data_IF_175196193292
#
_entry.id   IF_175196193292
#
_cell.length_a   1.000
_cell.length_b   1.000
_cell.length_c   1.000
_cell.angle_alpha   90.00
_cell.angle_beta   90.00
_cell.angle_gamma   90.00
#
_symmetry.space_group_name_H-M   'P 1'
#
loop_
_entity.id
_entity.type
_entity.pdbx_description
1 polymer ?
#
# COMPACT_ATOMS: atom_id res chain seq x y z
N UNK A 1 22.99 -9.61 -16.95
CA UNK A 1 22.67 -10.36 -15.73
C UNK A 1 22.90 -10.53 -14.49
N UNK A 2 24.57 -10.12 -14.43
CA UNK A 2 25.02 -10.09 -13.33
C UNK A 2 24.53 -8.53 -12.68
N UNK A 3 24.53 -7.21 -13.13
CA UNK A 3 24.02 -6.10 -12.91
C UNK A 3 22.64 -6.16 -12.53
N UNK A 4 21.94 -7.17 -12.98
CA UNK A 4 20.37 -7.01 -12.77
C UNK A 4 19.93 -7.25 -11.55
N UNK A 5 20.75 -8.36 -10.96
CA UNK A 5 20.54 -8.86 -9.50
C UNK A 5 21.22 -8.33 -8.47
N UNK A 6 21.85 -7.35 -8.66
CA UNK A 6 22.88 -6.53 -7.85
C UNK A 6 22.00 -5.54 -7.28
N UNK A 7 20.62 -4.93 -7.91
CA UNK A 7 19.53 -3.80 -7.52
C UNK A 7 18.25 -4.14 -7.25
N UNK A 8 17.64 -5.65 -7.04
CA UNK A 8 16.53 -6.31 -6.47
C UNK A 8 16.72 -5.96 -5.04
N UNK A 9 15.92 -5.91 -4.27
CA UNK A 9 15.62 -5.39 -2.71
C UNK A 9 16.01 -6.62 -2.08
N UNK A 10 16.62 -7.37 -1.20
CA UNK A 10 16.90 -8.51 -0.64
C UNK A 10 15.51 -8.14 -0.05
N UNK A 11 14.58 -8.85 -0.17
CA UNK A 11 13.19 -9.01 1.11
C UNK A 11 13.71 -9.65 2.54
N UNK A 12 14.19 -8.73 3.49
CA UNK A 12 14.50 -9.26 4.65
C UNK A 12 13.76 -10.57 5.72
N UNK A 13 13.67 -11.80 5.03
CA UNK A 13 12.96 -12.59 5.44
C UNK A 13 13.83 -13.86 6.10
N UNK A 14 14.47 -12.77 7.53
CA UNK A 14 15.40 -13.64 8.41
C UNK A 14 15.16 -13.11 9.32
N UNK A 15 14.49 -13.86 10.27
CA UNK A 15 14.10 -14.46 11.84
C UNK A 15 15.55 -13.66 12.27
N UNK A 16 16.04 -12.41 12.56
CA UNK A 16 17.39 -12.38 13.79
C UNK A 16 16.57 -11.07 14.35
N UNK A 17 16.25 -10.84 15.74
CA UNK A 17 16.16 -9.44 16.66
C UNK A 17 16.72 -7.82 15.67
N UNK A 18 15.41 -7.52 14.62
CA UNK A 18 15.78 -6.06 14.75
C UNK A 18 14.03 -5.61 14.39
N UNK A 19 13.09 -5.75 15.46
CA UNK A 19 11.78 -4.93 15.49
C UNK A 19 11.50 -3.77 15.74
N UNK A 20 12.74 -3.17 16.09
CA UNK A 20 12.50 -2.00 17.12
C UNK A 20 12.13 -0.76 16.28
N UNK A 21 12.31 -0.90 15.14
CA UNK A 21 12.17 0.46 14.12
C UNK A 21 11.20 0.30 13.00
N UNK A 22 10.42 -0.67 12.97
CA UNK A 22 8.82 -0.79 11.97
C UNK A 22 7.82 0.17 12.24
N UNK A 23 7.74 0.89 11.92
CA UNK A 23 6.48 2.06 12.13
C UNK A 23 5.46 0.86 11.53
N UNK A 24 4.09 1.18 12.13
CA UNK A 24 2.67 0.68 12.18
C UNK A 24 2.10 1.62 11.17
N UNK A 25 1.75 1.53 9.92
CA UNK A 25 1.37 2.44 8.71
C UNK A 25 -0.01 2.08 8.61
N UNK A 26 -1.18 2.81 7.63
CA UNK A 26 -2.16 2.37 7.73
C UNK A 26 -2.43 2.65 6.02
N UNK A 27 -2.76 1.60 4.95
CA UNK A 27 -2.95 2.14 3.94
C UNK A 27 -3.79 3.65 3.72
N UNK A 28 -3.13 4.53 2.98
CA UNK A 28 -3.81 5.63 2.46
C UNK A 28 -5.32 5.48 1.56
N UNK A 29 -6.21 5.92 1.60
CA UNK A 29 -7.19 5.31 0.60
C UNK A 29 -8.05 6.36 0.01
N UNK A 30 -8.12 6.80 -0.63
CA UNK A 30 -8.58 8.11 -1.59
C UNK A 30 -10.01 8.00 -2.52
N UNK A 31 -10.73 8.44 -3.13
CA UNK A 31 -11.86 8.30 -3.52
C UNK A 31 -11.44 9.30 -4.76
N UNK A 32 -11.26 9.56 -5.67
CA UNK A 32 -11.86 10.46 -7.14
C UNK A 32 -13.37 10.07 -7.54
N UNK A 33 -14.16 11.35 -7.83
CA UNK A 33 -15.10 11.25 -8.69
C UNK A 33 -15.00 11.67 -9.94
N UNK A 34 -14.88 10.75 -11.69
CA UNK A 34 -15.25 10.89 -12.53
C UNK A 34 -15.81 12.59 -12.85
N UNK A 35 -15.33 13.09 -13.69
CA UNK A 35 -16.38 14.53 -14.17
C UNK A 35 -17.49 14.26 -15.56
N UNK A 36 -18.68 14.70 -14.90
CA UNK A 36 -20.02 14.04 -15.78
C UNK A 36 -19.65 14.78 -16.69
N UNK A 37 -19.44 14.42 -18.08
CA UNK A 37 -19.07 15.56 -19.09
C UNK A 37 -19.93 15.19 -20.17
N UNK A 38 -21.22 14.54 -20.20
CA UNK A 38 -22.31 14.50 -20.83
C UNK A 38 -23.84 14.24 -19.85
N UNK A 39 -24.43 15.44 -20.31
CA UNK A 39 -25.95 15.94 -19.51
C UNK A 39 -27.12 14.55 -19.67
N UNK A 40 -26.75 13.69 -20.62
CA UNK A 40 -27.72 12.52 -21.39
C UNK A 40 -27.92 11.71 -20.06
N UNK A 41 -26.83 11.70 -19.01
CA UNK A 41 -26.53 10.41 -18.31
C UNK A 41 -27.13 10.80 -17.10
N UNK A 42 -28.33 10.15 -16.16
CA UNK A 42 -28.66 10.56 -15.26
C UNK A 42 -27.98 10.68 -13.96
N UNK A 43 -27.87 11.88 -13.38
CA UNK A 43 -26.76 11.51 -12.10
C UNK A 43 -27.58 10.95 -10.91
N UNK A 44 -26.63 9.82 -10.17
CA UNK A 44 -27.17 9.01 -9.27
C UNK A 44 -26.95 9.73 -8.07
N UNK A 45 -27.88 9.18 -6.85
CA UNK A 45 -27.66 10.05 -5.50
C UNK A 45 -26.38 9.91 -4.99
N UNK A 46 -25.10 10.74 -4.99
CA UNK A 46 -24.17 11.03 -4.35
C UNK A 46 -23.72 12.53 -3.98
N UNK A 47 -23.29 12.17 -2.57
CA UNK A 47 -23.26 13.38 -1.72
C UNK A 47 -21.93 13.63 -1.09
N UNK A 48 -20.52 14.93 -1.59
CA UNK A 48 -20.16 14.60 -0.47
C UNK A 48 -20.10 15.49 1.05
N UNK A 49 -20.45 15.10 1.45
CA UNK A 49 -19.83 15.44 3.08
C UNK A 49 -18.77 16.22 3.58
N UNK A 50 -18.34 17.64 3.21
CA UNK A 50 -17.14 18.24 3.07
C UNK A 50 -17.83 18.83 4.57
N UNK A 51 -16.62 18.70 5.87
CA UNK A 51 -16.50 19.60 6.91
C UNK A 51 -14.72 19.83 7.16
N UNK A 52 -15.32 21.38 7.20
CA UNK A 52 -13.44 22.22 7.49
C UNK A 52 -12.62 22.57 6.23
N UNK A 53 -13.20 22.20 5.10
CA UNK A 53 -12.36 22.07 4.01
C UNK A 53 -11.55 20.53 3.88
N UNK A 54 -12.51 19.51 4.66
CA UNK A 54 -11.69 17.87 4.38
C UNK A 54 -12.99 17.25 3.80
N UNK A 55 -12.87 16.98 2.34
CA UNK A 55 -13.73 15.73 1.95
C UNK A 55 -13.27 14.44 2.10
N UNK A 56 -14.11 14.09 3.42
CA UNK A 56 -13.83 12.78 4.24
C UNK A 56 -14.83 11.73 3.60
N UNK A 57 -15.95 12.20 3.65
CA UNK A 57 -17.64 11.59 4.01
C UNK A 57 -17.84 11.53 1.99
N UNK A 58 -18.21 10.38 1.61
CA UNK A 58 -19.10 10.42 0.89
C UNK A 58 -20.62 9.55 1.09
N UNK A 59 -21.43 9.95 0.67
CA UNK A 59 -22.44 9.06 0.98
C UNK A 59 -23.53 8.88 -0.47
N UNK A 60 -23.49 7.54 -0.53
CA UNK A 60 -23.53 7.12 -1.93
C UNK A 60 -25.41 6.12 -1.28
N UNK A 61 -26.44 6.61 -2.28
CA UNK A 61 -27.61 6.78 -1.48
C UNK A 61 -27.88 6.60 -0.17
N UNK A 62 -28.40 5.74 0.23
CA UNK A 62 -28.77 5.90 1.97
C UNK A 62 -27.42 5.15 3.02
N UNK A 63 -26.04 4.88 2.25
CA UNK A 63 -24.56 4.68 2.22
C UNK A 63 -23.83 5.28 2.65
N UNK A 64 -23.18 5.40 3.94
CA UNK A 64 -22.11 6.68 4.04
C UNK A 64 -21.07 5.89 4.71
N UNK A 65 -19.59 6.77 3.45
CA UNK A 65 -18.31 5.83 3.68
C UNK A 65 -16.68 7.03 4.11
N UNK A 66 -16.38 6.53 5.06
CA UNK A 66 -15.04 7.63 5.21
C UNK A 66 -14.18 6.97 4.63
N UNK A 67 -13.10 8.21 4.27
CA UNK A 67 -11.92 7.99 3.12
C UNK A 67 -10.54 8.66 4.02
N UNK A 68 -10.05 8.65 3.56
CA UNK A 68 -8.77 9.91 3.83
C UNK A 68 -8.81 11.20 2.73
N UNK A 69 -9.17 11.01 1.91
CA UNK A 69 -9.57 11.87 1.30
C UNK A 69 -11.00 11.77 -0.24
N UNK A 70 -12.00 12.77 -0.50
CA UNK A 70 -12.31 12.16 -1.45
C UNK A 70 -12.40 13.73 -2.16
N UNK A 71 -11.68 12.99 -3.64
CA UNK A 71 -11.56 13.88 -5.18
C UNK A 71 -12.49 14.24 -5.88
N UNK A 72 -13.42 15.94 -5.41
CA UNK A 72 -14.71 15.76 -6.44
C UNK A 72 -14.09 15.93 -7.88
N UNK A 73 -15.47 16.32 -8.50
CA UNK A 73 -15.18 16.02 -10.17
C UNK A 73 -14.09 17.23 -10.70
N UNK A 74 -14.06 18.93 -9.81
CA UNK A 74 -13.22 19.75 -10.40
C UNK A 74 -11.71 19.42 -9.99
N UNK A 75 -11.50 18.81 -9.16
CA UNK A 75 -10.28 18.22 -8.70
C UNK A 75 -8.98 18.22 -9.70
N UNK A 76 -7.94 19.45 -9.79
CA UNK A 76 -6.91 18.58 -10.54
C UNK A 76 -5.79 17.48 -10.47
N UNK A 77 -5.26 17.24 -11.38
CA UNK A 77 -4.73 15.87 -11.41
C UNK A 77 -2.84 16.42 -10.79
N UNK A 78 -2.59 17.72 -10.45
CA UNK A 78 -1.95 18.50 -9.33
C UNK A 78 -2.55 17.93 -7.72
N UNK A 79 -3.26 18.55 -7.76
CA UNK A 79 -4.24 18.47 -6.19
C UNK A 79 -4.72 17.00 -6.16
N UNK A 80 -4.69 15.91 -6.77
CA UNK A 80 -4.70 14.48 -6.51
C UNK A 80 -3.17 14.31 -6.05
N UNK A 81 -1.99 14.68 -6.88
CA UNK A 81 -0.86 13.76 -6.76
C UNK A 81 0.13 14.35 -5.34
N UNK A 82 -0.49 15.40 -5.01
CA UNK A 82 -0.02 16.57 -3.62
C UNK A 82 -0.22 15.66 -2.59
N UNK A 83 -1.72 15.36 -2.86
CA UNK A 83 -2.05 15.30 -1.46
C UNK A 83 -2.46 13.60 -1.03
N UNK A 84 -2.18 12.70 -2.79
CA UNK A 84 -2.32 11.31 -2.34
C UNK A 84 -0.88 9.94 -2.47
N UNK A 85 0.05 10.74 -3.25
CA UNK A 85 1.34 10.49 -3.90
C UNK A 85 2.62 10.93 -2.79
N UNK A 86 2.64 12.48 -3.16
CA UNK A 86 3.88 13.20 -3.07
C UNK A 86 4.60 12.38 -1.89
N UNK A 87 4.11 12.06 -0.96
CA UNK A 87 4.72 11.55 0.44
C UNK A 87 4.92 10.01 0.33
N UNK A 88 4.61 9.61 -0.59
CA UNK A 88 4.92 8.31 -0.52
C UNK A 88 6.23 8.49 -1.80
N UNK A 89 6.27 8.99 -2.54
CA UNK A 89 7.54 9.37 -3.36
C UNK A 89 8.73 9.79 -2.52
N UNK A 90 8.34 10.52 -1.86
CA UNK A 90 9.43 11.31 -0.90
C UNK A 90 10.14 10.38 0.30
N UNK A 91 9.29 8.73 0.35
CA UNK A 91 9.59 7.48 1.12
C UNK A 91 10.37 7.27 0.52
N UNK A 92 10.17 7.09 -0.72
CA UNK A 92 11.24 5.77 -1.77
C UNK A 92 12.58 6.41 -1.96
N UNK A 93 12.89 7.70 -2.28
CA UNK A 93 14.20 8.14 -1.80
C UNK A 93 14.83 8.00 -0.22
N UNK A 94 13.47 7.95 0.82
CA UNK A 94 14.18 7.87 1.79
C UNK A 94 14.89 6.26 1.87
N UNK A 95 14.75 5.02 1.10
CA UNK A 95 14.57 3.62 1.07
C UNK A 95 13.54 2.82 1.67
N UNK A 96 12.54 3.62 1.17
CA UNK A 96 11.30 2.50 1.61
C UNK A 96 10.73 2.26 0.28
N UNK A 97 9.71 1.37 0.45
CA UNK A 97 9.13 0.75 -0.16
C UNK A 97 7.68 1.47 -0.53
N UNK A 98 7.40 1.91 -1.36
CA UNK A 98 5.95 2.26 -1.51
C UNK A 98 5.24 2.11 -2.85
N UNK A 99 3.82 2.19 -2.94
CA UNK A 99 2.92 1.41 -3.85
C UNK A 99 1.75 3.01 -4.00
N UNK A 100 1.58 2.94 -4.96
CA UNK A 100 0.48 3.52 -5.50
C UNK A 100 -0.54 2.75 -6.72
N UNK A 101 -1.90 2.42 -5.89
CA UNK A 101 -2.79 1.91 -7.11
C UNK A 101 -4.22 2.39 -7.25
N UNK A 102 -4.42 2.54 -8.39
CA UNK A 102 -5.98 2.74 -9.36
C UNK A 102 -6.74 1.70 -9.41
N UNK A 103 -7.92 1.84 -8.72
CA UNK A 103 -8.87 0.71 -8.55
C UNK A 103 -10.52 1.13 -9.13
N UNK A 104 -11.22 0.35 -9.31
CA UNK A 104 -12.43 0.88 -9.67
C UNK A 104 -13.03 0.10 -11.14
N UNK A 105 -14.14 0.74 -11.64
CA UNK A 105 -14.91 -0.02 -12.67
C UNK A 105 -14.27 0.38 -14.30
N UNK A 106 -14.08 -0.06 -15.34
CA UNK A 106 -13.81 0.02 -16.36
C UNK A 106 -14.47 1.80 -16.83
N UNK A 107 -13.74 1.95 -17.43
CA UNK A 107 -14.04 3.80 -17.42
C UNK A 107 -14.29 4.98 -16.60
N UNK A 108 -14.12 4.33 -15.23
CA UNK A 108 -14.50 4.95 -14.30
C UNK A 108 -13.09 6.51 -13.91
N UNK A 109 -11.79 5.93 -14.93
CA UNK A 109 -10.81 6.87 -14.73
C UNK A 109 -9.35 6.26 -14.05
N UNK A 110 -9.45 4.90 -13.58
CA UNK A 110 -8.22 4.85 -13.34
C UNK A 110 -6.56 5.26 -14.46
N UNK A 111 -6.35 4.62 -15.63
CA UNK A 111 -5.79 4.83 -16.57
C UNK A 111 -5.08 6.79 -16.50
N UNK A 112 -6.40 7.26 -16.44
CA UNK A 112 -6.55 8.93 -16.15
C UNK A 112 -6.11 9.08 -15.29
N UNK A 113 -5.72 8.27 -13.93
CA UNK A 113 -5.88 8.78 -12.76
C UNK A 113 -4.40 8.56 -12.56
N UNK A 114 -3.64 7.30 -12.91
CA UNK A 114 -2.15 7.54 -13.01
C UNK A 114 -1.32 8.16 -14.34
N UNK A 115 -1.89 7.82 -15.14
CA UNK A 115 -0.91 8.72 -16.53
C UNK A 115 -1.70 9.93 -16.86
N UNK A 116 -2.92 10.48 -17.13
CA UNK A 116 -3.62 11.24 -17.47
C UNK A 116 -3.95 11.12 -18.57
N UNK A 117 -4.65 11.84 -19.55
CA UNK A 117 -5.04 11.93 -21.36
C UNK A 117 -3.84 11.17 -21.92
N UNK A 118 -4.49 9.97 -22.99
CA UNK A 118 -3.87 9.23 -23.74
C UNK A 118 -2.48 10.17 -24.14
N UNK A 119 -2.62 10.87 -24.74
CA UNK A 119 -1.27 11.64 -25.09
C UNK A 119 -0.38 11.97 -24.32
N UNK A 120 -0.23 12.23 -22.82
CA UNK A 120 0.79 11.81 -22.10
C UNK A 120 1.55 10.85 -22.25
N UNK A 121 1.13 9.56 -22.62
CA UNK A 121 1.37 8.05 -22.89
C UNK A 121 2.01 8.29 -24.37
N UNK A 122 1.75 8.99 -25.37
CA UNK A 122 1.91 8.26 -26.50
C UNK A 122 2.83 9.81 -27.09
N UNK A 123 2.99 11.26 -26.27
CA UNK A 123 3.61 12.25 -26.70
C UNK A 123 4.03 13.02 -25.55
N UNK A 124 4.55 12.23 -24.58
CA UNK A 124 4.80 13.22 -23.49
C UNK A 124 5.69 14.18 -23.07
N UNK A 125 6.49 14.47 -23.80
CA UNK A 125 7.66 15.96 -24.36
C UNK A 125 6.36 17.24 -24.51
N UNK A 126 5.48 17.11 -25.44
CA UNK A 126 4.56 17.91 -26.15
C UNK A 126 3.45 18.31 -25.34
N UNK A 127 2.72 17.30 -23.84
CA UNK A 127 1.54 17.74 -23.14
C UNK A 127 1.92 18.45 -21.93
N UNK A 128 1.06 18.90 -21.96
CA UNK A 128 0.96 19.95 -20.51
C UNK A 128 1.01 19.38 -19.59
N UNK A 129 2.32 19.55 -18.67
CA UNK A 129 2.70 19.20 -17.45
C UNK A 129 0.97 19.42 -16.19
N UNK A 130 0.26 19.97 -16.51
CA UNK A 130 -1.01 20.68 -15.68
C UNK A 130 -1.79 19.13 -15.94
N UNK A 131 -2.11 18.63 -17.16
CA UNK A 131 -2.38 17.24 -17.66
C UNK A 131 -2.08 15.88 -16.76
N UNK A 132 -0.71 16.11 -16.09
CA UNK A 132 -0.12 14.66 -16.02
C UNK A 132 -0.65 13.99 -14.61
N UNK A 133 -0.90 12.50 -14.69
CA UNK A 133 -1.05 11.74 -13.68
C UNK A 133 -0.61 11.88 -12.38
N UNK A 134 -0.60 10.47 -11.61
CA UNK A 134 0.27 10.40 -10.81
C UNK A 134 1.89 9.56 -11.42
N UNK A 135 1.91 8.92 -12.11
CA UNK A 135 3.13 8.19 -12.93
C UNK A 135 3.94 9.68 -13.12
N UNK A 136 3.65 10.14 -14.40
CA UNK A 136 4.61 10.90 -14.56
C UNK A 136 5.20 12.55 -13.82
N UNK A 137 4.61 12.66 -13.14
CA UNK A 137 4.61 13.71 -11.74
C UNK A 137 5.36 12.53 -10.51
N UNK A 138 5.36 11.71 -10.29
CA UNK A 138 6.08 10.83 -9.31
C UNK A 138 7.44 10.46 -10.25
N UNK A 139 7.71 10.39 -11.53
CA UNK A 139 8.92 10.06 -11.73
C UNK A 139 9.75 11.38 -11.99
N UNK A 140 9.10 12.49 -12.47
CA UNK A 140 9.68 14.13 -12.04
C UNK A 140 9.80 14.22 -10.66
N UNK A 141 9.07 13.88 -9.90
CA UNK A 141 9.64 14.08 -8.16
C UNK A 141 10.60 13.17 -7.66
N UNK A 142 10.54 11.99 -8.42
CA UNK A 142 11.69 11.04 -7.89
C UNK A 142 13.06 11.86 -8.47
N UNK A 143 13.31 12.00 -9.60
CA UNK A 143 14.88 12.09 -10.34
C UNK A 143 15.00 13.45 -9.93
N UNK A 144 13.64 14.53 -9.76
CA UNK A 144 14.04 16.03 -9.09
C UNK A 144 15.00 15.74 -7.59
N UNK A 145 14.35 14.38 -7.00
CA UNK A 145 14.75 14.60 -5.21
C UNK A 145 16.47 13.29 -5.16
N UNK A 146 16.52 12.95 -6.63
CA UNK A 146 17.62 12.06 -6.90
C UNK A 146 19.03 13.33 -7.16
N UNK A 147 18.57 14.10 -8.00
CA UNK A 147 19.24 15.47 -8.21
C UNK A 147 19.98 16.09 -7.04
N UNK A 148 19.14 16.44 -6.29
CA UNK A 148 19.20 16.90 -4.59
C UNK A 148 19.67 16.29 -3.86
N UNK A 149 20.05 14.69 -3.96
CA UNK A 149 20.53 13.87 -3.30
C UNK A 149 21.73 14.32 -2.89
N UNK A 150 22.59 13.44 -1.58
CA UNK A 150 23.91 14.04 -1.21
C UNK A 150 24.87 13.50 -2.06
N UNK A 151 25.64 15.00 -1.94
CA UNK A 151 26.74 15.15 -3.16
C UNK A 151 27.61 13.55 -3.44
N UNK A 152 28.06 12.92 -2.09
CA UNK A 152 29.26 12.12 -1.95
C UNK A 152 27.75 10.57 -1.94
N UNK A 153 26.62 10.29 -2.51
CA UNK A 153 26.15 9.43 -3.02
C UNK A 153 25.46 9.19 -4.53
N UNK A 154 25.67 7.86 -4.74
CA UNK A 154 25.66 7.67 -5.90
C UNK A 154 24.46 6.44 -6.05
N UNK A 155 23.59 6.84 -7.31
CA UNK A 155 22.29 6.50 -7.38
C UNK A 155 22.32 5.83 -8.70
N UNK A 156 21.48 4.23 -8.62
CA UNK A 156 21.29 3.37 -10.04
C UNK A 156 19.40 2.93 -9.87
N UNK A 157 19.17 3.40 -10.89
CA UNK A 157 17.81 3.30 -10.90
C UNK A 157 17.47 2.14 -12.25
N UNK A 158 16.52 1.60 -12.38
CA UNK A 158 16.38 0.85 -12.99
C UNK A 158 14.75 0.68 -12.88
N UNK A 159 13.92 0.49 -13.56
CA UNK A 159 12.03 -0.04 -14.09
C UNK A 159 11.75 -1.23 -14.69
N UNK A 160 10.85 -1.98 -13.90
CA UNK A 160 10.22 -3.10 -15.17
C UNK A 160 9.12 -2.79 -15.11
N UNK A 161 8.25 -3.43 -16.20
CA UNK A 161 6.90 -3.58 -16.94
C UNK A 161 6.47 -4.29 -16.94
N UNK A 162 5.02 -4.87 -15.34
CA UNK A 162 4.46 -6.42 -15.86
C UNK A 162 3.02 -6.33 -15.93
N UNK A 163 2.65 -7.36 -17.41
CA UNK A 163 1.33 -7.22 -17.22
C UNK A 163 0.80 -8.90 -16.37
N UNK A 164 -0.05 -8.59 -15.69
CA UNK A 164 -1.23 -10.10 -14.96
C UNK A 164 -2.47 -9.81 -16.12
N UNK A 165 -2.74 -10.21 -16.84
CA UNK A 165 -3.37 -10.92 -18.16
C UNK A 165 -3.67 -12.33 -17.97
N UNK A 166 -4.93 -13.32 -18.12
CA UNK A 166 -5.69 -14.23 -18.06
C UNK A 166 -5.02 -14.60 -16.94
N UNK A 167 -4.47 -14.46 -15.21
CA UNK A 167 -3.37 -15.18 -14.21
C UNK A 167 -2.21 -15.90 -14.77
N UNK A 168 -1.38 -14.80 -16.06
CA UNK A 168 -0.59 -14.78 -16.55
C UNK A 168 0.06 -13.68 -16.56
N UNK A 169 1.92 -13.81 -16.28
CA UNK A 169 2.07 -12.96 -16.26
C UNK A 169 3.26 -12.62 -17.36
N UNK A 170 3.18 -11.47 -17.73
CA UNK A 170 4.12 -10.72 -19.17
C UNK A 170 4.40 -9.68 -19.11
N UNK A 171 5.59 -10.20 -19.65
CA UNK A 171 7.03 -8.90 -19.64
C UNK A 171 6.39 -7.78 -20.51
N UNK A 172 6.69 -6.63 -19.84
CA UNK A 172 6.26 -5.86 -20.82
C UNK A 172 7.51 -4.97 -21.79
N UNK A 173 8.63 -4.37 -20.62
CA UNK A 173 9.61 -4.25 -21.62
C UNK A 173 10.52 -5.57 -22.33
N UNK A 174 10.59 -6.63 -22.15
CA UNK A 174 10.89 -7.76 -22.58
C UNK A 174 9.93 -8.55 -23.48
N UNK A 175 10.16 -9.42 -24.13
CA UNK A 175 9.30 -10.31 -24.74
C UNK A 175 8.72 -11.45 -24.43
N UNK A 176 8.79 -11.95 -23.11
CA UNK A 176 8.65 -13.12 -22.53
C UNK A 176 7.29 -12.94 -21.68
N UNK A 177 6.75 -13.99 -22.13
CA UNK A 177 5.42 -13.93 -21.58
C UNK A 177 5.30 -15.15 -20.55
N UNK A 178 4.22 -15.28 -19.98
CA UNK A 178 3.72 -16.53 -18.87
C UNK A 178 4.82 -16.92 -18.01
N UNK A 179 5.93 -15.71 -17.82
CA UNK A 179 6.92 -15.56 -16.21
C UNK A 179 6.31 -16.29 -14.99
N UNK A 180 7.18 -17.28 -15.12
CA UNK A 180 7.08 -17.86 -13.30
C UNK A 180 7.60 -17.06 -12.08
N UNK A 181 6.82 -17.20 -11.36
CA UNK A 181 6.63 -16.44 -9.95
C UNK A 181 6.58 -17.99 -8.64
N UNK A 182 8.00 -17.57 -8.26
CA UNK A 182 9.01 -17.78 -7.10
C UNK A 182 8.89 -17.64 -5.94
N UNK A 183 9.03 -17.65 -4.79
CA UNK A 183 9.05 -17.70 -3.72
C UNK A 183 10.75 -18.08 -2.81
N UNK A 184 11.49 -17.12 -2.80
CA UNK A 184 12.96 -17.27 -2.42
C UNK A 184 13.11 -17.09 -0.95
N UNK A 185 14.02 -17.77 -0.06
CA UNK A 185 13.86 -17.64 1.18
C UNK A 185 15.11 -16.58 1.02
N UNK A 186 14.60 -15.54 1.86
CA UNK A 186 15.57 -14.34 2.31
C UNK A 186 15.69 -13.72 1.22
N UNK A 187 14.86 -13.28 0.01
CA UNK A 187 14.82 -12.64 -1.21
C UNK A 187 13.04 -11.96 -0.92
N UNK A 188 12.17 -13.12 -0.83
CA UNK A 188 10.75 -13.51 -1.14
C UNK A 188 10.46 -13.74 -2.21
N UNK A 189 9.50 -12.90 -2.73
CA UNK A 189 8.47 -12.88 -4.28
C UNK A 189 10.11 -12.23 -5.15
N UNK A 190 9.90 -13.38 -6.16
CA UNK A 190 11.00 -13.00 -7.46
C UNK A 190 10.07 -13.74 -8.57
N UNK A 191 10.44 -12.91 -9.97
CA UNK A 191 10.14 -13.48 -10.91
C UNK A 191 11.04 -13.23 -12.01
N UNK A 192 11.12 -15.21 -12.39
CA UNK A 192 12.09 -15.52 -13.10
C UNK A 192 11.96 -14.91 -14.57
N UNK A 193 13.17 -14.51 -15.28
CA UNK A 193 13.06 -13.97 -16.65
C UNK A 193 12.54 -12.21 -16.69
N UNK A 194 12.38 -11.84 -15.77
CA UNK A 194 11.57 -10.61 -16.08
C UNK A 194 12.78 -9.54 -15.96
N UNK A 195 12.64 -8.60 -17.27
CA UNK A 195 13.40 -7.90 -18.02
C UNK A 195 13.24 -6.66 -16.76
N UNK A 196 14.70 -5.85 -16.92
CA UNK A 196 14.84 -4.68 -16.31
C UNK A 196 15.41 -3.81 -17.16
N UNK A 197 15.54 -2.72 -17.20
CA UNK A 197 16.08 -1.61 -17.80
C UNK A 197 16.48 -0.31 -16.97
N UNK A 198 17.95 0.25 -16.79
CA UNK A 198 18.50 1.05 -16.21
C UNK A 198 17.50 2.46 -17.36
N UNK A 199 17.62 3.57 -16.60
CA UNK A 199 16.95 4.70 -16.29
C UNK A 199 17.68 5.81 -15.70
N UNK A 200 18.30 6.78 -16.69
CA UNK A 200 18.78 7.88 -16.20
C UNK A 200 17.74 9.25 -16.07
N UNK A 201 16.66 9.62 -15.91
CA UNK A 201 15.32 10.83 -16.53
C UNK A 201 14.33 10.42 -16.36
N UNK A 202 13.62 11.17 -16.17
CA UNK A 202 11.73 10.90 -16.31
C UNK A 202 11.59 10.45 -17.38
N UNK A 203 12.58 11.06 -18.86
CA UNK A 203 11.75 10.80 -20.32
C UNK A 203 12.07 9.32 -20.29
N UNK A 204 13.35 9.22 -20.04
CA UNK A 204 13.50 7.09 -20.38
C UNK A 204 12.20 6.71 -19.41
N UNK A 205 12.46 6.90 -18.25
CA UNK A 205 11.23 6.19 -17.84
C UNK A 205 9.64 6.01 -18.86
N UNK A 206 9.53 7.58 -19.18
CA UNK A 206 8.15 7.20 -19.52
C UNK A 206 8.15 6.70 -21.42
N UNK A 207 8.97 6.98 -21.52
CA UNK A 207 9.56 6.18 -23.10
C UNK A 207 9.01 4.54 -22.63
N UNK A 208 9.85 3.71 -21.42
CA UNK A 208 9.86 2.70 -21.55
C UNK A 208 8.15 2.43 -21.01
N UNK A 209 7.89 3.67 -20.84
CA UNK A 209 5.89 3.19 -20.12
C UNK A 209 5.30 3.11 -21.91
N UNK A 210 5.52 3.96 -22.59
CA UNK A 210 5.18 4.05 -23.84
C UNK A 210 4.90 2.70 -24.71
N UNK A 211 6.63 2.04 -24.80
CA UNK A 211 6.58 1.01 -25.15
C UNK A 211 6.13 0.18 -24.51
N UNK A 212 5.96 -0.14 -23.76
CA UNK A 212 5.17 -1.19 -22.71
C UNK A 212 3.88 -1.42 -22.83
N UNK A 213 3.46 -0.35 -23.15
CA UNK A 213 2.00 0.27 -23.33
C UNK A 213 1.88 0.08 -25.12
N UNK A 214 2.55 0.50 -25.95
CA UNK A 214 2.89 -0.51 -27.26
C UNK A 214 2.13 -1.68 -27.65
N UNK A 215 2.93 -2.71 -26.26
CA UNK A 215 2.73 -3.98 -26.61
C UNK A 215 1.61 -4.43 -26.11
N UNK A 216 0.96 -4.16 -25.34
CA UNK A 216 -0.50 -3.99 -24.98
C UNK A 216 -1.51 -3.17 -25.76
N UNK A 217 -1.38 -2.43 -26.35
CA UNK A 217 -2.52 -1.82 -27.74
C UNK A 217 -2.38 -3.15 -28.71
N UNK A 218 -0.95 -3.53 -28.88
CA UNK A 218 -0.69 -4.38 -30.66
C UNK A 218 -1.32 -6.28 -29.79
N UNK A 219 -1.03 -6.20 -29.14
CA UNK A 219 -2.01 -7.49 -27.98
C UNK A 219 -3.30 -7.52 -27.96
N UNK A 220 -3.90 -5.67 -27.84
CA UNK A 220 -5.34 -5.64 -27.62
C UNK A 220 -6.01 -5.51 -29.54
N UNK A 221 -4.87 -5.40 -30.58
CA UNK A 221 -5.57 -5.23 -31.80
C UNK A 221 -5.75 -6.82 -32.55
N UNK A 222 -4.66 -7.27 -32.25
CA UNK A 222 -4.61 -8.93 -32.45
C UNK A 222 -6.07 -9.76 -31.68
N UNK A 223 -5.95 -9.15 -31.11
CA UNK A 223 -7.34 -9.81 -30.00
C UNK A 223 -8.26 -9.02 -28.72
N UNK A 224 -9.22 -8.22 -29.43
CA UNK A 224 -9.89 -7.07 -28.24
C UNK A 224 -9.47 -6.22 -27.39
N UNK A 225 -10.39 -5.23 -27.12
CA UNK A 225 -9.50 -4.34 -26.13
C UNK A 225 -8.99 -4.42 -24.78
N UNK A 226 -7.40 -4.18 -24.89
CA UNK A 226 -6.57 -5.34 -23.56
C UNK A 226 -6.60 -4.83 -22.73
N UNK A 227 -6.89 -2.96 -22.94
CA UNK A 227 -6.03 -2.12 -21.88
C UNK A 227 -6.64 -1.88 -20.52
N UNK A 228 -8.35 -2.20 -20.44
CA UNK A 228 -9.08 -2.64 -19.65
C UNK A 228 -9.28 -3.68 -18.84
N UNK A 229 -8.76 -5.00 -19.12
CA UNK A 229 -8.89 -6.64 -18.99
C UNK A 229 -7.91 -6.85 -18.16
N UNK A 230 -6.30 -6.68 -18.29
CA UNK A 230 -4.88 -6.97 -17.80
C UNK A 230 -4.77 -5.66 -16.85
N UNK A 231 -4.08 -6.37 -15.68
CA UNK A 231 -3.56 -5.03 -14.64
C UNK A 231 -1.96 -4.89 -15.34
N UNK A 232 -1.78 -3.88 -14.77
CA UNK A 232 -0.11 -3.05 -15.24
C UNK A 232 0.36 -2.92 -13.99
N UNK A 233 1.43 -3.41 -13.40
CA UNK A 233 2.42 -3.18 -12.79
C UNK A 233 3.88 -2.82 -13.33
N UNK A 234 3.87 -1.52 -12.72
CA UNK A 234 5.09 -0.73 -13.09
C UNK A 234 5.95 -0.34 -11.98
N UNK A 235 7.05 -0.95 -12.21
CA UNK A 235 8.19 -0.74 -10.90
C UNK A 235 9.58 -0.35 -11.35
N UNK A 236 9.63 0.78 -10.36
CA UNK A 236 10.60 1.51 -10.07
C UNK A 236 11.53 1.29 -9.32
N UNK A 237 12.92 0.77 -8.96
CA UNK A 237 13.95 0.36 -8.28
C UNK A 237 14.62 1.70 -8.45
N UNK A 238 15.19 2.28 -6.96
CA UNK A 238 16.27 3.07 -6.46
C UNK A 238 17.64 2.49 -5.92
N UNK A 239 18.79 2.65 -6.34
CA UNK A 239 19.63 1.81 -5.24
C UNK A 239 20.69 2.92 -5.01
N UNK A 240 20.72 3.62 -3.78
CA UNK A 240 21.67 4.50 -3.20
C UNK A 240 22.85 3.81 -2.80
N UNK A 241 24.25 4.24 -3.29
CA UNK A 241 25.21 3.74 -2.24
C UNK A 241 25.48 4.96 -1.55
N UNK A 242 25.20 5.17 -0.75
CA UNK A 242 24.95 6.29 0.54
C UNK A 242 27.11 6.66 0.73
N UNK A 243 27.31 8.10 1.19
CA UNK A 243 29.04 8.38 1.02
C UNK A 243 29.25 7.67 2.19
N UNK A 244 28.29 7.01 3.48
CA UNK A 244 29.23 6.27 4.01
C UNK A 244 29.31 4.59 4.03
N UNK A 245 29.65 4.25 2.78
CA UNK A 245 29.43 2.49 2.11
C UNK A 245 28.49 2.30 2.16
N UNK A 246 27.34 2.54 2.96
CA UNK A 246 26.10 1.14 3.26
C UNK A 246 25.14 1.50 1.90
N UNK A 247 24.29 0.48 1.66
CA UNK A 247 23.64 0.37 0.43
C UNK A 247 21.84 1.00 0.85
N UNK A 248 21.28 1.37 0.74
CA UNK A 248 19.94 2.02 0.52
C UNK A 248 18.85 1.55 -0.36
N UNK A 249 17.62 1.12 -0.70
CA UNK A 249 16.92 0.64 -1.78
C UNK A 249 15.24 0.88 -1.49
N UNK A 250 15.31 2.09 -2.51
CA UNK A 250 13.38 1.89 -2.63
C UNK A 250 13.14 1.66 -3.84
N UNK A 251 11.90 1.24 -3.26
CA UNK A 251 10.91 0.50 -4.45
C UNK A 251 9.14 1.46 -4.40
N UNK A 252 9.55 1.92 -5.59
CA UNK A 252 8.40 2.38 -5.91
C UNK A 252 7.45 1.39 -6.88
N UNK A 253 6.66 0.76 -6.67
CA UNK A 253 5.22 0.24 -7.74
C UNK A 253 4.07 1.09 -8.26
N UNK A 254 3.87 1.40 -8.89
CA UNK A 254 2.47 1.95 -9.78
C UNK A 254 1.70 1.40 -10.73
N UNK A 255 0.65 1.24 -9.80
CA UNK A 255 -0.70 0.16 -10.29
C UNK A 255 -1.61 0.14 -11.00
N UNK A 256 -1.98 -0.07 -12.18
CA UNK A 256 -3.00 0.13 -12.62
C UNK A 256 -4.00 -1.01 -12.76
N UNK A 257 -4.85 -1.17 -12.13
CA UNK A 257 -5.88 -2.05 -12.08
C UNK A 257 -6.60 -2.47 -13.56
N UNK A 258 -7.30 -3.48 -13.66
CA UNK A 258 -8.07 -4.08 -14.44
C UNK A 258 -9.57 -3.65 -13.80
N UNK A 259 -10.20 -3.42 -14.80
CA UNK A 259 -12.34 -2.88 -14.45
C UNK A 259 -12.40 -3.87 -13.60
N UNK A 260 -13.19 -3.35 -12.39
CA UNK A 260 -14.35 -4.17 -11.56
C UNK A 260 -15.62 -3.74 -12.45
N UNK A 261 -16.17 -5.35 -12.72
CA UNK A 261 -17.72 -5.09 -13.36
C UNK A 261 -18.51 -6.18 -13.13
N UNK A 262 -19.74 -6.10 -12.98
CA UNK A 262 -20.30 -7.20 -12.74
C UNK A 262 -20.26 -8.45 -13.87
N UNK A 263 -20.55 -9.45 -13.43
CA UNK A 263 -20.66 -10.26 -14.49
C UNK A 263 -21.91 -10.23 -15.42
N UNK A 264 -23.03 -9.74 -14.88
CA UNK A 264 -23.98 -9.37 -15.92
C UNK A 264 -23.16 -8.24 -16.89
N UNK A 265 -22.41 -7.55 -16.31
CA UNK A 265 -22.20 -6.18 -17.48
C UNK A 265 -20.68 -6.47 -18.38
N UNK A 266 -20.04 -7.42 -17.82
CA UNK A 266 -19.00 -8.62 -17.98
C UNK A 266 -19.15 -9.27 -19.48
N UNK A 267 -20.59 -9.30 -19.30
CA UNK A 267 -21.16 -10.55 -20.78
C UNK A 267 -22.24 -9.63 -21.59
N UNK A 268 -22.41 -8.65 -21.10
CA UNK A 268 -23.23 -7.64 -22.46
C UNK A 268 -22.31 -6.79 -23.41
N UNK A 269 -21.29 -6.44 -22.84
CA UNK A 269 -19.89 -5.68 -23.33
C UNK A 269 -19.15 -6.96 -24.39
N UNK A 270 -19.41 -6.47 -25.73
CA UNK A 270 -18.96 -7.20 -26.39
C UNK A 270 -19.18 -8.64 -26.55
N UNK A 271 -20.00 -9.31 -27.08
CA UNK A 271 -19.97 -10.85 -27.69
C UNK A 271 -19.67 -11.96 -27.23
N UNK A 272 -19.37 -12.02 -25.55
CA UNK A 272 -18.59 -12.56 -24.68
C UNK A 272 -20.02 -13.60 -24.14
N UNK A 273 -20.61 -13.99 -24.41
CA UNK A 273 -21.95 -14.76 -24.51
C UNK A 273 -21.34 -15.90 -25.60
N UNK A 274 -20.61 -15.59 -26.74
CA UNK A 274 -20.79 -16.53 -27.95
C UNK A 274 -19.83 -16.98 -28.00
N UNK A 275 -18.77 -16.43 -27.32
CA UNK A 275 -16.99 -16.92 -27.60
C UNK A 275 -16.81 -17.22 -26.19
N UNK A 276 -16.18 -18.66 -25.92
CA UNK A 276 -16.13 -19.34 -24.65
C UNK A 276 -14.68 -18.94 -24.27
N UNK A 277 -13.46 -18.34 -24.58
CA UNK A 277 -12.69 -17.69 -24.46
C UNK A 277 -12.62 -16.35 -24.09
N UNK A 278 -13.71 -15.94 -24.19
CA UNK A 278 -13.58 -14.41 -23.95
C UNK A 278 -14.90 -14.25 -22.20
N UNK A 279 -15.63 -15.38 -22.39
CA UNK A 279 -16.01 -15.62 -20.96
C UNK A 279 -15.22 -16.30 -19.85
N UNK A 280 -14.35 -17.16 -20.56
CA UNK A 280 -13.22 -17.61 -19.32
C UNK A 280 -12.26 -16.24 -18.71
N UNK A 281 -11.70 -15.82 -19.98
CA UNK A 281 -10.83 -14.42 -19.64
C UNK A 281 -11.86 -13.44 -19.12
N UNK A 282 -12.94 -12.75 -18.84
CA UNK A 282 -13.71 -12.14 -18.15
C UNK A 282 -14.07 -12.67 -16.80
N UNK A 283 -13.95 -14.11 -16.05
CA UNK A 283 -13.61 -14.70 -14.76
C UNK A 283 -12.39 -14.31 -14.38
N UNK A 284 -11.27 -14.58 -15.44
CA UNK A 284 -10.38 -15.04 -14.46
C UNK A 284 -9.97 -13.49 -14.57
N UNK A 285 -10.41 -11.92 -14.84
CA UNK A 285 -10.07 -10.99 -14.33
C UNK A 285 -10.96 -10.44 -12.83
N UNK A 286 -12.29 -11.27 -12.92
CA UNK A 286 -13.19 -10.81 -11.82
C UNK A 286 -12.37 -12.31 -10.90
N UNK A 287 -11.86 -13.30 -10.79
CA UNK A 287 -11.20 -13.74 -9.76
C UNK A 287 -10.10 -13.47 -9.30
N UNK A 288 -9.57 -12.37 -10.44
CA UNK A 288 -7.99 -11.67 -9.49
C UNK A 288 -8.19 -10.61 -9.11
N UNK A 289 -9.53 -9.70 -8.52
CA UNK A 289 -10.19 -9.00 -8.22
C UNK A 289 -11.22 -8.96 -6.89
N UNK A 290 -11.80 -10.42 -7.44
CA UNK A 290 -12.40 -10.98 -6.17
C UNK A 290 -11.34 -11.41 -5.16
N UNK A 291 -10.17 -12.29 -5.77
CA UNK A 291 -9.35 -12.40 -4.73
C UNK A 291 -8.18 -11.08 -3.93
N UNK A 292 -8.34 -10.06 -4.69
CA UNK A 292 -7.86 -8.84 -4.19
C UNK A 292 -9.09 -8.51 -2.92
N UNK A 293 -9.97 -8.65 -3.08
CA UNK A 293 -10.88 -8.12 -2.51
C UNK A 293 -11.58 -9.10 -0.86
N UNK A 294 -10.30 -10.44 -1.01
CA UNK A 294 -11.23 -11.50 -0.07
C UNK A 294 -9.21 -10.66 0.72
N UNK A 295 -8.56 -11.03 0.30
CA UNK A 295 -7.22 -10.41 0.78
C UNK A 295 -7.62 -9.42 1.41
N UNK A 296 -7.89 -7.89 1.00
CA UNK A 296 -8.52 -6.80 1.95
C UNK A 296 -9.14 -7.19 2.82
N UNK A 297 -10.41 -8.03 2.85
CA UNK A 297 -11.47 -7.98 3.82
C UNK A 297 -10.26 -8.83 5.09
N UNK A 298 -9.67 -9.87 4.57
CA UNK A 298 -9.20 -10.98 5.45
C UNK A 298 -8.04 -9.55 6.49
N UNK A 299 -7.48 -9.29 5.31
CA UNK A 299 -6.27 -8.21 6.67
C UNK A 299 -7.14 -7.25 7.58
N UNK A 300 -8.01 -6.59 7.12
CA UNK A 300 -8.53 -6.09 7.73
C UNK A 300 -9.58 -6.42 8.74
N UNK A 301 -9.85 -7.46 9.03
CA UNK A 301 -10.32 -8.40 10.02
C UNK A 301 -9.35 -8.78 11.10
N UNK A 302 -8.22 -9.25 10.54
CA UNK A 302 -7.17 -9.66 11.16
C UNK A 302 -6.09 -8.67 12.06
N UNK A 303 -6.58 -7.22 11.73
CA UNK A 303 -6.06 -5.93 12.17
C UNK A 303 -6.98 -5.29 13.13
N UNK A 304 -8.28 -5.86 13.45
CA UNK A 304 -9.28 -5.66 14.52
C UNK A 304 -9.73 -6.30 16.06
N UNK A 305 -8.75 -7.53 16.07
CA UNK A 305 -9.22 -8.52 16.75
C UNK A 305 -7.34 -8.04 17.79
N UNK A 306 -8.42 -7.38 18.99
CA UNK A 306 -7.24 -6.99 19.98
C UNK A 306 -6.77 -8.97 20.64
N UNK A 307 -5.63 -8.91 20.80
CA UNK A 307 -4.56 -10.25 21.13
C UNK A 307 -3.63 -10.82 19.94
N UNK A 308 -3.97 -10.33 19.00
CA UNK A 308 -2.28 -10.30 18.45
C UNK A 308 -2.10 -11.76 18.11
N UNK A 309 -3.22 -12.75 17.83
CA UNK A 309 -2.99 -14.11 17.89
C UNK A 309 -3.51 -13.56 15.82
N UNK A 310 -2.86 -13.72 14.79
CA UNK A 310 -3.17 -13.67 13.92
C UNK A 310 -3.71 -15.00 13.01
N UNK A 311 -4.78 -15.81 13.78
CA UNK A 311 -4.97 -16.98 13.20
C UNK A 311 -5.95 -17.00 12.19
N UNK A 312 -5.98 -16.29 11.16
CA UNK A 312 -6.94 -16.47 10.13
C UNK A 312 -5.92 -16.44 8.60
N UNK A 313 -5.76 -17.30 7.70
CA UNK A 313 -5.14 -17.76 6.81
C UNK A 313 -5.27 -16.15 5.60
N UNK A 314 -4.32 -15.84 5.12
CA UNK A 314 -4.53 -14.64 4.15
C UNK A 314 -4.15 -15.59 3.07
N UNK A 315 -5.87 -15.40 1.70
CA UNK A 315 -5.47 -16.23 1.33
C UNK A 315 -4.70 -15.64 -0.19
N UNK A 316 -3.21 -15.52 -0.20
CA UNK A 316 -2.35 -14.42 -1.06
C UNK A 316 -2.17 -15.44 -2.40
N UNK A 317 -2.38 -16.68 -1.85
CA UNK A 317 -2.08 -17.72 -3.42
C UNK A 317 -3.65 -17.94 -4.18
N UNK A 318 -4.70 -17.56 -3.68
CA UNK A 318 -5.78 -17.39 -4.23
C UNK A 318 -5.63 -16.65 -5.96
N UNK A 319 -4.96 -15.63 -6.25
CA UNK A 319 -4.03 -15.56 -7.08
C UNK A 319 -2.95 -14.47 -7.73
N UNK A 320 -2.35 -14.55 -8.84
CA UNK A 320 -0.98 -14.28 -8.83
C UNK A 320 -0.68 -12.90 -8.29
N UNK A 321 -1.81 -11.99 -8.90
CA UNK A 321 -1.96 -10.50 -8.50
C UNK A 321 -2.02 -10.12 -7.11
N UNK A 322 -2.56 -10.97 -6.39
CA UNK A 322 -2.33 -10.81 -4.64
C UNK A 322 -1.27 -11.36 -4.08
N UNK A 323 -0.44 -12.10 -4.56
CA UNK A 323 1.12 -12.65 -4.56
C UNK A 323 1.73 -11.37 -4.73
N UNK A 324 2.20 -10.91 -5.98
CA UNK A 324 2.75 -9.58 -6.10
C UNK A 324 2.25 -8.65 -5.61
N UNK A 325 0.92 -8.38 -4.55
CA UNK A 325 0.61 -6.94 -4.17
C UNK A 325 0.55 -7.58 -2.64
N UNK A 326 1.72 -8.57 -2.28
CA UNK A 326 1.63 -8.98 -1.02
C UNK A 326 2.27 -8.39 -0.05
N UNK A 327 3.48 -7.46 -0.15
CA UNK A 327 4.31 -6.51 0.61
C UNK A 327 3.18 -5.23 0.43
N UNK A 328 2.75 -4.90 -0.89
CA UNK A 328 1.87 -3.51 -0.88
C UNK A 328 0.67 -3.61 0.33
N UNK A 329 -0.26 -4.39 0.09
CA UNK A 329 -1.30 -4.31 1.35
C UNK A 329 -0.90 -4.75 2.60
N UNK A 330 -0.17 -5.92 3.00
CA UNK A 330 -0.03 -6.44 4.35
C UNK A 330 1.53 -6.25 4.74
N UNK A 331 2.14 -6.22 4.18
CA UNK A 331 3.85 -6.17 4.38
C UNK A 331 4.31 -5.23 4.20
N UNK A 332 6.22 -4.84 3.84
CA UNK A 332 6.60 -3.75 3.88
C UNK A 332 6.24 -2.80 2.52
N UNK A 333 5.65 -1.86 2.71
CA UNK A 333 5.22 -0.69 2.10
C UNK A 333 4.23 0.31 2.37
N UNK A 334 4.59 1.19 2.22
CA UNK A 334 3.69 2.93 2.33
C UNK A 334 3.09 2.66 0.85
N UNK A 335 1.53 2.19 1.29
CA UNK A 335 0.58 2.22 0.49
C UNK A 335 -0.66 2.88 -0.36
N UNK A 336 -0.86 3.37 -1.12
CA UNK A 336 -1.76 4.53 -1.71
C UNK A 336 -2.73 3.74 -2.05
N UNK A 337 -4.38 3.33 -2.30
CA UNK A 337 -5.15 3.11 -3.26
C UNK A 337 -6.27 4.42 -3.25
N UNK A 338 -6.32 4.85 -4.84
CA UNK A 338 -7.07 5.55 -5.09
C UNK A 338 -8.22 4.85 -6.17
N UNK A 339 -9.44 4.86 -5.47
CA UNK A 339 -10.54 3.95 -5.98
C UNK A 339 -11.07 5.43 -6.93
N UNK A 340 -11.42 4.94 -8.47
CA UNK A 340 -12.41 5.86 -9.20
C UNK A 340 -13.57 5.56 -9.25
N UNK A 341 -14.89 6.40 -9.40
CA UNK A 341 -15.90 6.28 -9.03
C UNK A 341 -16.65 6.76 -10.19
N UNK A 342 -17.79 6.79 -10.64
CA UNK A 342 -18.66 7.47 -11.41
C UNK A 342 -20.04 7.67 -10.88
N UNK A 343 -20.21 8.87 -11.48
CA UNK A 343 -21.70 9.31 -10.71
C UNK A 343 -22.86 9.50 -10.87
N UNK A 344 -22.81 8.53 -12.54
CA UNK A 344 -24.40 8.14 -12.95
C UNK A 344 -24.79 6.83 -12.40
N UNK A 345 -26.04 7.28 -12.76
CA UNK A 345 -27.28 6.55 -12.06
C UNK A 345 -26.58 5.09 -12.64
N UNK A 346 -26.37 4.61 -13.44
CA UNK A 346 -26.82 3.35 -14.14
C UNK A 346 -25.20 2.46 -13.98
N UNK A 347 -24.13 3.20 -12.81
CA UNK A 347 -22.84 2.98 -12.22
C UNK A 347 -22.63 2.95 -10.40
N UNK A 348 -23.75 3.11 -10.28
CA UNK A 348 -23.96 3.68 -9.05
C UNK A 348 -23.69 2.39 -8.00
N UNK A 349 -24.64 0.88 -8.77
CA UNK A 349 -23.85 -0.55 -7.72
C UNK A 349 -22.26 -0.65 -7.85
N UNK A 350 -21.48 -0.28 -8.48
CA UNK A 350 -19.65 -0.56 -9.11
C UNK A 350 -19.72 0.42 -8.15
N UNK A 351 -20.19 1.72 -8.07
CA UNK A 351 -19.57 2.64 -7.48
C UNK A 351 -19.52 2.35 -5.51
N UNK A 352 -20.57 1.85 -5.74
CA UNK A 352 -20.74 1.21 -4.41
C UNK A 352 -19.71 0.04 -3.83
N UNK A 353 -19.91 -1.23 -4.77
CA UNK A 353 -18.70 -2.03 -4.56
C UNK A 353 -17.39 -1.93 -4.23
N UNK A 354 -16.85 -0.74 -5.02
CA UNK A 354 -16.04 -0.25 -5.14
C UNK A 354 -15.44 0.77 -3.34
N UNK A 355 -16.28 1.31 -2.96
CA UNK A 355 -16.31 2.19 -1.73
C UNK A 355 -16.36 1.17 -0.62
N UNK A 356 -16.91 0.07 -0.34
CA UNK A 356 -17.27 -1.02 0.36
C UNK A 356 -15.33 -1.72 0.66
N UNK A 357 -14.96 -1.88 -1.21
CA UNK A 357 -13.29 -2.05 -1.05
C UNK A 357 -12.42 -0.98 -0.28
N UNK A 358 -13.03 0.13 -0.58
CA UNK A 358 -11.80 0.87 -0.32
C UNK A 358 -12.22 1.40 1.29
N UNK A 359 -13.04 1.30 2.01
CA UNK A 359 -13.50 1.36 3.54
C UNK A 359 -12.92 0.17 4.14
N UNK A 360 -12.85 -0.72 3.47
CA UNK A 360 -12.15 -2.24 3.75
C UNK A 360 -10.36 -1.80 4.35
N UNK A 361 -9.85 -1.49 3.12
CA UNK A 361 -8.47 -1.02 2.79
C UNK A 361 -8.15 -0.31 3.75
N UNK A 362 -8.72 0.67 4.15
CA UNK A 362 -8.00 2.18 5.10
C UNK A 362 -8.06 1.08 6.67
N UNK A 363 -9.03 0.24 6.94
CA UNK A 363 -8.92 0.01 8.05
C UNK A 363 -7.50 -1.50 8.00
N UNK A 364 -6.63 -1.55 6.58
CA UNK A 364 -5.57 -2.40 6.89
C UNK A 364 -4.68 -1.29 7.30
N UNK A 365 -3.42 -2.33 8.44
CA UNK A 365 -1.98 -2.19 8.82
C UNK A 365 -0.66 -2.60 8.12
N UNK A 366 -0.07 -1.85 7.67
CA UNK A 366 1.10 -2.50 6.95
C UNK A 366 2.54 -2.30 8.43
N UNK A 367 3.59 -2.74 7.99
CA UNK A 367 4.53 -2.79 9.02
C UNK A 367 5.57 -2.43 8.12
N UNK A 368 6.09 -0.97 8.21
CA UNK A 368 7.04 -0.05 7.49
C UNK A 368 8.30 -0.14 7.92
N UNK A 369 9.38 -0.65 7.17
CA UNK A 369 10.83 -0.41 7.42
C UNK A 369 11.56 -0.10 6.47
N UNK A 370 12.64 0.79 6.47
CA UNK A 370 13.63 1.46 5.45
C UNK A 370 14.30 0.03 5.00
N UNK A 371 14.73 0.19 3.80
CA UNK A 371 15.75 -1.25 3.36
C UNK A 371 17.16 -0.24 2.89
N UNK A 372 17.61 -0.30 4.62
CA UNK A 372 19.40 0.12 4.92
C UNK A 372 20.28 -1.37 4.69
N UNK A 373 20.56 -1.70 3.84
CA UNK A 373 22.02 -2.84 3.82
C UNK A 373 23.09 -2.43 4.20
N UNK A 374 23.84 -3.02 4.34
CA UNK A 374 25.66 -2.96 4.30
C UNK A 374 25.69 -1.54 5.48
N UNK A 375 24.92 -1.76 6.66
CA UNK A 375 25.68 -0.80 7.89
C UNK A 375 27.00 -1.07 7.88
N UNK A 376 27.94 -0.28 7.70
CA UNK A 376 29.17 -0.07 8.23
C UNK A 376 29.56 -0.14 9.53
N UNK A 377 30.83 -0.96 9.96
CA UNK A 377 30.90 -1.03 11.25
C UNK A 377 30.76 0.00 12.21
N UNK A 378 31.29 1.58 11.34
CA UNK A 378 30.94 2.68 12.20
C UNK A 378 29.56 3.04 12.38
N UNK A 379 28.61 3.12 11.63
CA UNK A 379 27.07 3.34 11.79
C UNK A 379 26.93 1.63 12.81
N UNK A 380 27.06 0.58 12.91
CA UNK A 380 26.81 -0.32 14.09
C UNK A 380 27.05 0.01 15.07
N UNK A 381 28.33 0.59 15.24
CA UNK A 381 28.83 1.06 16.79
C UNK A 381 28.05 1.72 16.93
N UNK A 382 27.44 3.67 16.14
CA UNK A 382 26.98 4.17 16.87
C UNK A 382 25.67 3.63 17.05
N UNK A 383 25.11 3.00 16.34
CA UNK A 383 23.69 2.35 16.56
C UNK A 383 23.95 1.38 17.83
N UNK A 384 24.90 0.68 18.20
CA UNK A 384 25.44 0.13 19.98
C UNK A 384 25.42 1.24 20.82
N UNK A 385 25.69 2.17 20.40
CA UNK A 385 26.34 3.47 21.92
C UNK A 385 24.84 3.51 21.67
N UNK A 386 24.21 4.49 20.97
CA UNK A 386 22.55 4.31 21.12
C UNK A 386 21.75 4.04 21.43
N UNK A 387 21.83 2.50 21.47
CA UNK A 387 21.15 1.20 21.78
C UNK A 387 21.15 1.33 23.84
N UNK A 388 22.53 1.28 23.90
CA UNK A 388 23.27 0.89 25.01
C UNK A 388 23.18 2.13 25.77
N UNK A 389 23.09 3.53 25.36
CA UNK A 389 22.27 4.49 26.41
C UNK A 389 20.95 4.51 26.59
N UNK A 390 20.04 4.04 25.34
CA UNK A 390 18.54 3.97 25.78
C UNK A 390 18.43 2.45 26.47
N UNK A 391 19.55 1.19 26.88
CA UNK A 391 19.24 0.36 27.33
C UNK A 391 19.26 0.74 29.03
N UNK A 392 20.55 1.88 29.58
CA UNK A 392 20.51 2.50 30.49
C UNK A 392 19.74 3.13 30.82
N UNK A 393 19.02 3.88 30.06
CA UNK A 393 18.24 5.09 30.51
C UNK A 393 16.95 4.22 31.28
N UNK A 394 16.57 3.04 30.09
CA UNK A 394 15.23 2.15 30.74
C UNK A 394 15.69 1.03 31.67
N UNK A 395 17.00 0.62 32.02
CA UNK A 395 17.57 0.02 33.09
C UNK A 395 17.25 1.46 34.48
N UNK A 396 17.34 2.65 34.48
CA UNK A 396 17.05 3.47 35.42
C UNK A 396 16.01 3.82 35.81
N UNK A 397 15.18 3.75 34.59
CA UNK A 397 13.59 4.02 34.72
C UNK A 397 12.63 2.64 35.51
N UNK A 398 13.05 1.41 35.40
CA UNK A 398 12.80 0.21 35.92
C UNK A 398 13.04 0.23 37.31
N UNK A 399 14.47 0.16 37.85
CA UNK A 399 14.55 0.83 39.39
C UNK A 399 13.87 1.72 39.48
N UNK A 400 13.22 2.86 39.08
CA UNK A 400 12.93 3.74 39.85
C UNK A 400 11.26 3.24 40.40
N UNK A 401 10.94 2.55 38.98
CA UNK A 401 9.40 1.72 38.83
C UNK A 401 9.36 1.00 40.42
N UNK A 402 10.45 0.13 40.51
CA UNK A 402 10.38 -0.92 41.04
C UNK A 402 10.62 -0.64 42.55
N UNK A 403 11.10 0.96 43.00
CA UNK A 403 11.39 1.40 43.97
C UNK A 403 9.96 1.96 44.98
N UNK A 404 9.04 2.42 43.45
CA UNK A 404 7.97 3.05 44.03
C UNK A 404 7.27 2.11 44.10
N UNK A 405 7.30 1.01 43.75
CA UNK A 405 6.22 -0.32 43.70
C UNK A 405 6.38 -0.89 45.18
N UNK A 406 7.60 -0.55 45.95
CA UNK A 406 8.30 -1.21 47.14
C UNK A 406 7.61 -0.46 48.19
N UNK A 407 8.07 1.11 48.01
CA UNK A 407 7.42 1.96 48.55
C UNK A 407 5.36 1.31 48.89
N UNK A 408 5.29 1.76 47.58
CA UNK A 408 3.65 1.37 48.00
C UNK A 408 3.33 0.37 48.05
N UNK A 409 3.93 -0.75 48.37
CA UNK A 409 3.66 -2.31 49.01
C UNK A 409 3.85 -1.85 50.37
N UNK A 410 4.50 -1.38 50.73
CA UNK A 410 5.09 -1.46 52.23
C UNK A 410 4.07 -0.54 53.12
N UNK A 411 3.07 0.72 52.25
CA UNK A 411 2.05 1.36 52.93
C UNK A 411 1.41 0.76 52.62
N UNK A 412 1.11 -0.03 51.86
CA UNK A 412 -0.31 -0.97 51.82
C UNK A 412 -0.13 -1.97 53.18
N UNK A 413 0.68 -2.88 53.25
CA UNK A 413 0.59 -3.71 54.11
C UNK A 413 0.87 -2.91 55.65
N UNK A 414 1.55 -2.13 55.65
CA UNK A 414 1.46 -1.07 57.35
C UNK A 414 0.02 -0.83 57.26
N UNK A 415 -0.73 -0.25 55.91
CA UNK A 415 -2.14 -0.08 56.37
C UNK A 415 -3.06 -1.21 56.53
N UNK A 416 -2.84 -2.26 55.99
CA UNK A 416 -3.37 -3.77 56.05
C UNK A 416 -3.23 -3.54 57.84
N UNK A 417 -1.86 -3.99 58.26
CA UNK A 417 -1.66 -4.47 59.46
C UNK A 417 -2.29 -3.04 60.61
N UNK A 418 -1.93 -2.29 60.48
CA UNK A 418 -3.20 -1.35 61.28
C UNK A 418 -4.83 -1.44 61.31
N UNK A 419 -5.55 -1.96 60.05
CA UNK A 419 -6.72 -2.24 60.17
C UNK A 419 -6.37 -3.92 61.01
N UNK A 420 -5.86 -4.60 61.17
CA UNK A 420 -6.15 -6.11 61.46
C UNK A 420 -6.00 -6.15 62.91
N UNK A 421 -4.54 -4.92 63.68
CA UNK A 421 -4.38 -4.80 64.77
C UNK A 421 -6.01 -4.11 65.66
N UNK A 422 -6.08 -2.95 64.53
CA UNK A 422 -7.36 -2.26 65.35
C UNK A 422 -8.60 -3.73 65.40
N UNK A 423 -8.88 -4.21 64.61
CA UNK A 423 -10.14 -5.34 64.53
C UNK A 423 -9.58 -5.92 65.31
N UNK A 424 -8.78 -6.88 65.84
CA UNK A 424 -8.09 -7.72 67.19
C UNK A 424 -8.41 -6.59 68.44
N UNK A 425 -8.25 -5.82 68.74
CA UNK A 425 -8.24 -4.71 69.54
C UNK A 425 -9.88 -5.06 69.74
N UNK A 426 -10.64 -4.85 68.84
CA UNK A 426 -11.91 -5.13 68.72
C UNK A 426 -12.64 -6.32 69.24
N UNK A 427 -12.20 -6.88 69.24
CA UNK A 427 -12.64 -8.57 69.15
C UNK A 427 -11.99 -9.01 70.99
N UNK A 428 -10.96 -8.55 71.45
CA UNK A 428 -10.34 -8.59 72.71
C UNK A 428 -11.10 -8.33 73.80
N UNK A 429 -12.14 -7.23 73.18
CA UNK A 429 -12.10 -6.66 74.32
C UNK A 429 -14.00 -6.93 74.66
N UNK A 430 -14.67 -8.16 74.12
CA UNK A 430 -15.77 -8.80 74.37
C UNK A 430 -15.83 -9.47 75.41
N UNK A 431 -14.78 -10.05 75.88
CA UNK A 431 -14.70 -11.60 76.94
C UNK A 431 -14.23 -10.72 77.97
N UNK A 432 -15.17 -10.50 78.81
CA UNK A 432 -14.86 -9.87 80.25
C UNK A 432 -15.99 -9.46 80.84
N UNK A 433 -17.30 -10.39 81.03
CA UNK A 433 -18.93 -9.79 82.05
C UNK A 433 -20.09 -10.36 81.85
N UNK A 434 -19.93 -11.51 82.38
CA UNK A 434 -20.92 -11.98 82.99
C UNK A 434 -20.94 -13.29 83.69
N UNK A 435 -20.30 -13.03 84.98
CA UNK A 435 -20.74 -13.92 86.39
C UNK A 435 -21.34 -13.02 87.28
N UNK A 436 -22.55 -13.69 87.64
CA UNK A 436 -23.23 -12.70 89.24
C UNK A 436 -24.91 -13.17 89.07
N UNK A 437 -25.42 -14.13 89.88
CA UNK A 437 -26.66 -14.32 89.80
C UNK A 437 -27.22 -15.93 90.50
#
# INVERSE_FOLDING_TARGET
AALSSALLPQSTGGSMGADDNAATESIGVFARLKPVTDDKHERGDVQIKSRFGKSKNVQVRNLEFSLDWIFKEEETQEGIYSISAHDRVTAVLAGYNATLVAYGQTGSGKTHTMFGPDEVLTNFESCDPALWGLVPRATEQLFEGLRHGPEDSTFLIQCSYLEVYNDRLNDLLGDKQNLVLREKPGIGLSIEGMSYEMVGDSREVMQALARGNGKRVVAAMSMNPRSSRGHAIFTIYVKEMTASGGERHGKLNLVDLAGMESSKKSYAVEGASNNPARREEAKNINVSLYALGSVVSALSEAGRKKGGAADGHIPWRNAKLTRLLQDSLGGNSKSTIIVTLRTEAQNMEESLQTLRFAQRAKAVKTKVTESLLNQTPAQLLKQIEELTQQLETTQMLVRQLQRELAEKTAEEEARVNGKLAAVRANVGGGGGGGGGG
#
